data_IF_958422927617
#
_entry.id   IF_958422927617
#
_cell.length_a   1.000
_cell.length_b   1.000
_cell.length_c   1.000
_cell.angle_alpha   90.00
_cell.angle_beta   90.00
_cell.angle_gamma   90.00
#
_symmetry.space_group_name_H-M   'P 1'
#
loop_
_entity.id
_entity.type
_entity.pdbx_description
1 polymer ?
#
# COMPACT_ATOMS: atom_id res chain seq x y z
N UNK A 1 -45.12 34.80 30.63
CA UNK A 1 -44.77 34.38 28.89
C UNK A 1 -44.27 32.67 29.20
N UNK A 2 -45.10 31.93 28.02
CA UNK A 2 -44.28 30.89 27.58
C UNK A 2 -43.12 31.03 26.94
N UNK A 3 -41.86 30.88 27.20
CA UNK A 3 -40.52 31.07 26.19
C UNK A 3 -40.34 29.50 25.87
N UNK A 4 -41.29 29.73 24.20
CA UNK A 4 -41.00 28.49 23.32
C UNK A 4 -39.63 28.30 23.06
N UNK A 5 -39.07 26.98 23.87
CA UNK A 5 -37.90 27.05 23.25
C UNK A 5 -37.70 26.38 21.68
N UNK A 6 -36.74 26.93 20.83
CA UNK A 6 -36.92 26.39 19.27
C UNK A 6 -35.87 24.89 19.70
N UNK A 7 -36.74 23.82 19.62
CA UNK A 7 -36.46 22.32 19.33
C UNK A 7 -35.74 22.37 17.57
N UNK A 8 -34.55 22.81 17.97
CA UNK A 8 -33.52 22.77 16.49
C UNK A 8 -33.95 21.11 16.08
N UNK A 9 -35.20 20.75 15.22
CA UNK A 9 -35.72 19.86 14.34
C UNK A 9 -34.04 19.45 13.60
N UNK A 10 -32.85 19.08 13.99
CA UNK A 10 -31.83 18.31 13.08
C UNK A 10 -32.63 17.26 12.51
N UNK A 11 -32.64 17.80 10.92
CA UNK A 11 -33.09 17.12 9.65
C UNK A 11 -32.59 15.53 9.76
N UNK A 12 -33.27 14.52 9.39
CA UNK A 12 -32.61 13.24 9.25
C UNK A 12 -31.32 13.20 8.04
N UNK A 13 -31.23 14.43 7.42
CA UNK A 13 -30.75 14.52 6.32
C UNK A 13 -28.56 14.97 7.36
N UNK A 14 -29.25 15.55 8.42
CA UNK A 14 -27.96 15.93 9.35
C UNK A 14 -27.41 13.96 9.78
N UNK A 15 -28.08 13.51 10.31
CA UNK A 15 -27.67 12.66 11.06
C UNK A 15 -26.95 11.24 10.23
N UNK A 16 -27.57 11.01 8.98
CA UNK A 16 -27.52 10.73 8.10
C UNK A 16 -25.91 10.71 7.71
N UNK A 17 -25.47 11.72 7.37
CA UNK A 17 -23.66 12.65 7.24
C UNK A 17 -23.10 12.19 8.21
N UNK A 18 -23.05 12.35 9.41
CA UNK A 18 -22.49 11.86 10.70
C UNK A 18 -22.09 10.47 10.48
N UNK A 19 -22.77 9.51 10.74
CA UNK A 19 -22.77 8.54 10.13
C UNK A 19 -22.06 7.90 8.95
N UNK A 20 -22.09 8.41 7.97
CA UNK A 20 -21.06 8.12 6.51
C UNK A 20 -19.69 8.55 7.07
N UNK A 21 -19.48 10.18 7.40
CA UNK A 21 -18.34 10.63 7.49
C UNK A 21 -17.58 9.67 8.41
N UNK A 22 -18.10 9.12 10.01
CA UNK A 22 -17.57 8.18 10.60
C UNK A 22 -17.24 6.60 10.18
N UNK A 23 -18.20 6.38 9.62
CA UNK A 23 -18.01 5.05 8.53
C UNK A 23 -16.40 5.08 6.99
N UNK A 24 -16.70 6.63 6.96
CA UNK A 24 -15.40 6.76 5.61
C UNK A 24 -14.17 6.90 6.75
N UNK A 25 -14.22 7.45 7.94
CA UNK A 25 -12.83 7.26 8.80
C UNK A 25 -12.39 6.05 9.24
N UNK A 26 -13.12 5.18 9.37
CA UNK A 26 -12.78 3.68 9.57
C UNK A 26 -12.50 2.90 8.93
N UNK A 27 -13.06 3.13 7.29
CA UNK A 27 -12.80 2.28 6.17
C UNK A 27 -11.65 2.80 5.52
N UNK A 28 -11.62 4.44 5.41
CA UNK A 28 -10.23 4.93 4.69
C UNK A 28 -8.98 4.57 4.84
N UNK A 29 -8.24 4.47 6.11
CA UNK A 29 -6.89 3.62 6.39
C UNK A 29 -7.23 2.34 5.74
N UNK A 30 -7.88 1.42 5.81
CA UNK A 30 -8.10 -0.41 4.84
C UNK A 30 -7.84 0.54 3.43
N UNK A 31 -8.56 0.91 3.05
CA UNK A 31 -9.20 1.05 1.73
C UNK A 31 -7.53 2.28 0.99
N UNK A 32 -6.77 2.88 1.63
CA UNK A 32 -5.74 3.37 1.65
C UNK A 32 -4.61 2.45 1.07
N UNK A 33 -4.39 1.47 2.41
CA UNK A 33 -3.57 -0.19 2.25
C UNK A 33 -3.54 -0.87 1.09
N UNK A 34 -4.71 -1.28 0.71
CA UNK A 34 -5.00 -2.13 -0.48
C UNK A 34 -5.02 -1.26 -1.81
N UNK A 35 -5.17 0.03 -2.03
CA UNK A 35 -5.04 1.20 -3.16
C UNK A 35 -3.20 0.85 -2.95
N UNK A 36 -2.54 1.65 -1.90
CA UNK A 36 -1.14 1.83 -2.12
C UNK A 36 -0.33 0.39 -2.57
N UNK A 37 -0.55 -0.94 -1.87
CA UNK A 37 -0.41 -1.86 -2.57
C UNK A 37 -0.48 -2.38 -4.01
N UNK A 38 -2.11 -2.19 -4.43
CA UNK A 38 -2.05 -2.26 -5.49
C UNK A 38 -0.96 -1.40 -6.29
N UNK A 39 -0.55 -0.14 -6.41
CA UNK A 39 0.20 0.53 -6.95
C UNK A 39 1.93 0.44 -7.45
N UNK A 40 1.69 -0.23 -5.80
CA UNK A 40 3.48 -0.78 -5.35
C UNK A 40 3.45 -1.63 -6.36
N UNK A 41 2.52 -3.16 -6.46
CA UNK A 41 2.74 -4.26 -7.21
C UNK A 41 2.75 -4.07 -8.59
N UNK A 42 1.46 -2.97 -9.04
CA UNK A 42 1.24 -2.35 -10.73
C UNK A 42 3.26 -2.09 -10.74
N UNK A 43 3.39 -1.01 -10.28
CA UNK A 43 4.94 -0.77 -10.83
C UNK A 43 6.02 -1.26 -10.76
N UNK A 44 5.99 -2.18 -9.65
CA UNK A 44 6.69 -3.53 -9.99
C UNK A 44 6.86 -4.42 -10.98
N UNK A 45 5.49 -4.70 -10.88
CA UNK A 45 4.57 -5.78 -12.26
C UNK A 45 5.58 -5.01 -13.78
N UNK A 46 5.05 -3.77 -14.23
CA UNK A 46 5.47 -3.15 -14.87
C UNK A 46 7.22 -3.01 -15.30
N UNK A 47 7.97 -2.78 -14.38
CA UNK A 47 9.48 -3.08 -14.29
C UNK A 47 10.28 -4.07 -14.10
N UNK A 48 9.50 -5.25 -13.87
CA UNK A 48 10.37 -6.39 -13.12
C UNK A 48 9.81 -7.44 -14.15
N UNK A 49 8.47 -7.93 -14.73
CA UNK A 49 8.20 -8.28 -15.73
C UNK A 49 8.77 -8.49 -17.26
N UNK A 50 9.61 -6.81 -17.86
CA UNK A 50 9.90 -7.48 -18.70
C UNK A 50 11.89 -7.60 -18.60
N UNK A 51 12.09 -7.65 -17.77
CA UNK A 51 13.52 -8.42 -17.32
C UNK A 51 13.63 -9.59 -17.34
N UNK A 52 12.59 -10.54 -16.89
CA UNK A 52 12.24 -11.63 -17.29
C UNK A 52 12.26 -12.52 -17.90
N UNK A 53 13.35 -12.77 -18.62
CA UNK A 53 13.43 -13.79 -19.83
C UNK A 53 12.29 -14.81 -20.06
N UNK A 54 11.82 -14.88 -21.09
CA UNK A 54 10.20 -15.61 -21.47
C UNK A 54 10.60 -17.35 -20.54
N UNK A 55 11.21 -17.54 -20.62
CA UNK A 55 11.85 -19.06 -20.31
C UNK A 55 11.38 -19.11 -18.67
N UNK A 56 10.98 -17.91 -18.04
CA UNK A 56 10.73 -17.82 -16.45
C UNK A 56 9.74 -17.63 -16.18
N UNK A 57 8.93 -17.07 -17.50
CA UNK A 57 7.99 -16.08 -17.12
C UNK A 57 6.59 -17.40 -16.79
N UNK A 58 6.30 -17.12 -15.52
CA UNK A 58 4.56 -18.14 -15.09
C UNK A 58 3.64 -17.12 -15.72
N UNK A 59 3.40 -16.35 -16.40
CA UNK A 59 2.25 -16.39 -17.54
C UNK A 59 2.20 -17.19 -18.59
N UNK A 60 3.00 -17.97 -18.82
CA UNK A 60 2.76 -19.04 -19.87
C UNK A 60 1.61 -20.71 -19.01
N UNK A 61 2.27 -20.54 -17.90
CA UNK A 61 1.57 -21.65 -17.01
C UNK A 61 -0.14 -21.42 -16.11
N UNK A 62 -0.61 -19.82 -16.23
CA UNK A 62 -1.59 -19.45 -15.57
C UNK A 62 -2.48 -18.61 -16.03
N UNK A 63 -3.41 -18.46 -16.87
CA UNK A 63 -4.74 -17.40 -17.48
C UNK A 63 -4.66 -15.94 -16.57
N UNK A 64 -3.95 -15.58 -15.85
CA UNK A 64 -4.53 -14.73 -14.65
C UNK A 64 -3.09 -14.59 -13.79
N UNK A 65 -2.65 -13.47 -13.86
CA UNK A 65 -1.59 -13.03 -13.12
C UNK A 65 -1.42 -12.73 -11.73
N UNK A 66 -1.07 -13.67 -10.94
CA UNK A 66 -0.82 -14.47 -9.69
C UNK A 66 -0.08 -12.92 -8.80
N UNK A 67 -1.64 -12.42 -7.95
CA UNK A 67 -1.44 -11.45 -7.24
C UNK A 67 -0.82 -11.88 -5.93
N UNK A 68 0.66 -11.52 -5.45
CA UNK A 68 1.66 -11.88 -4.77
C UNK A 68 3.21 -11.76 -4.94
N UNK A 69 3.15 -12.31 -6.70
CA UNK A 69 4.39 -12.72 -7.12
C UNK A 69 5.32 -11.64 -7.12
N UNK A 70 4.43 -10.19 -7.24
CA UNK A 70 5.17 -8.80 -6.87
C UNK A 70 5.53 -7.92 -5.51
N UNK A 71 5.24 -9.35 -4.52
CA UNK A 71 5.23 -9.06 -3.06
C UNK A 71 6.64 -9.68 -3.07
N UNK A 72 6.86 -10.95 -3.50
CA UNK A 72 7.83 -11.87 -2.97
C UNK A 72 9.17 -11.55 -3.75
N UNK A 73 8.70 -10.82 -4.86
CA UNK A 73 10.27 -10.47 -6.04
C UNK A 73 10.37 -8.91 -5.53
N UNK A 74 9.41 -8.39 -4.60
CA UNK A 74 10.08 -7.27 -3.88
C UNK A 74 10.67 -7.26 -2.31
N UNK A 75 9.86 -8.40 -1.50
CA UNK A 75 10.69 -9.19 -0.43
C UNK A 75 12.13 -9.17 -0.77
N UNK A 76 12.38 -9.96 -1.67
CA UNK A 76 13.68 -10.34 -2.03
C UNK A 76 14.49 -8.91 -2.71
N UNK A 77 13.78 -8.55 -3.56
CA UNK A 77 15.17 -6.57 -4.16
C UNK A 77 15.47 -6.42 -2.78
N UNK A 78 14.36 -5.73 -1.62
CA UNK A 78 14.32 -4.96 -0.71
C UNK A 78 15.43 -6.15 0.09
N UNK A 79 15.58 -7.23 0.36
CA UNK A 79 16.24 -7.74 1.38
C UNK A 79 18.00 -7.62 0.57
N UNK A 80 17.81 -8.20 -0.63
CA UNK A 80 19.21 -7.68 -1.32
C UNK A 80 19.56 -6.54 -1.34
N UNK A 81 18.89 -5.66 -1.52
CA UNK A 81 19.60 -4.20 -1.57
C UNK A 81 19.84 -3.98 -0.05
N UNK A 82 19.44 -4.36 0.80
CA UNK A 82 19.63 -4.09 2.17
C UNK A 82 20.62 -4.92 3.03
N UNK A 83 20.88 -5.84 2.47
CA UNK A 83 22.38 -6.85 2.27
C UNK A 83 23.60 -6.26 2.05
N UNK A 84 23.29 -5.29 0.84
CA UNK A 84 24.18 -4.53 -0.37
C UNK A 84 24.61 -3.25 0.43
N UNK A 85 23.30 -2.86 1.00
CA UNK A 85 23.44 -1.43 1.60
C UNK A 85 24.85 -2.04 3.06
N UNK A 86 24.35 -2.84 3.71
CA UNK A 86 24.92 -3.32 5.20
C UNK A 86 26.38 -4.06 4.84
N UNK A 87 26.65 -4.79 3.76
CA UNK A 87 27.83 -4.64 2.96
C UNK A 87 28.73 -3.86 2.82
N UNK A 88 28.31 -2.33 1.97
CA UNK A 88 29.11 -1.60 1.89
C UNK A 88 29.23 -0.83 2.71
N UNK A 89 28.22 -0.08 3.59
CA UNK A 89 28.57 0.84 4.73
C UNK A 89 28.84 0.03 6.00
N UNK A 90 29.32 -1.05 6.16
CA UNK A 90 30.60 -1.76 7.33
C UNK A 90 31.60 -1.80 6.40
N UNK A 91 32.49 -1.84 5.25
CA UNK A 91 33.58 -0.96 4.82
C UNK A 91 33.81 0.08 4.62
N UNK A 92 32.74 1.30 4.68
CA UNK A 92 33.36 2.61 4.83
C UNK A 92 33.25 3.08 6.27
N UNK A 93 32.35 2.31 7.04
CA UNK A 93 32.26 2.73 8.44
C UNK A 93 33.49 2.11 9.12
N UNK A 94 34.34 1.24 8.85
CA UNK A 94 35.53 1.02 8.97
C UNK A 94 36.85 1.61 8.43
N UNK A 95 36.30 2.19 7.43
CA UNK A 95 37.79 3.07 6.90
C UNK A 95 37.41 4.53 7.15
N UNK A 96 36.56 5.22 7.78
CA UNK A 96 36.24 6.50 8.33
C UNK A 96 36.95 6.66 9.85
N UNK A 97 37.09 5.46 10.32
CA UNK A 97 37.57 5.49 11.91
C UNK A 97 38.63 5.14 12.03
N UNK A 98 39.59 4.83 11.12
CA UNK A 98 40.82 4.81 10.77
C UNK A 98 41.82 6.40 10.60
#
# INVERSE_FOLDING_TARGET
>A
MPNRKKDHQVGLWARTRGYFLAGLLVVAPVGITFWLSWLVLSFIDARVTPLIPEAYNPNTYVPFGIPGLGVLVLLIFITFVGALTRVLLGRWMVRGGE
#
